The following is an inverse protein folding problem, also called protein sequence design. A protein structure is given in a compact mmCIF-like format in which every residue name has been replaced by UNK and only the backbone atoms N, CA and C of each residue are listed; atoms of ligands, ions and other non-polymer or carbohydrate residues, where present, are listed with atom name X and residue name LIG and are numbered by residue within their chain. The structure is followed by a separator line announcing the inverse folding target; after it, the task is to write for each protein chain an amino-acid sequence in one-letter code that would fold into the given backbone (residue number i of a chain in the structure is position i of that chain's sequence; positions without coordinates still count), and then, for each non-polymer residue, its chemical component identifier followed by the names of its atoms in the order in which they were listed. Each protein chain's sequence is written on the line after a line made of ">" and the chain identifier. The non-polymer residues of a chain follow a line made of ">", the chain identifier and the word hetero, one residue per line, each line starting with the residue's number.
data_IF_380345374606
#
_entry.id   IF_380345374606
#
_cell.length_a   1.000
_cell.length_b   1.000
_cell.length_c   1.000
_cell.angle_alpha   90.00
_cell.angle_beta   90.00
_cell.angle_gamma   90.00
#
_symmetry.space_group_name_H-M   'P 1'
#
loop_
_entity.id
_entity.type
_entity.pdbx_description
1 polymer ?
#
# COMPACT_ATOMS: atom_id res chain seq x y z
N UNK A 1 0.02 12.71 -11.69
CA UNK A 1 -1.12 13.11 -11.65
C UNK A 1 -1.26 13.61 -9.91
N UNK A 2 -1.06 14.66 -9.02
CA UNK A 2 -1.54 14.83 -7.76
C UNK A 2 -3.28 14.36 -7.09
N UNK A 3 -3.92 14.61 -8.24
CA UNK A 3 -5.59 14.80 -7.21
C UNK A 3 -5.87 13.19 -7.04
N UNK A 4 -5.69 12.65 -7.47
CA UNK A 4 -6.31 11.18 -6.58
C UNK A 4 -5.55 11.05 -5.00
N UNK A 5 -4.28 11.85 -4.74
CA UNK A 5 -3.38 11.34 -4.05
C UNK A 5 -4.56 11.66 -2.46
N UNK A 6 -5.66 12.65 -2.37
CA UNK A 6 -6.71 12.67 -1.57
C UNK A 6 -7.34 12.37 -1.22
N UNK A 7 -7.86 11.51 0.00
CA UNK A 7 -9.02 10.35 0.40
C UNK A 7 -10.23 11.16 -0.11
N UNK A 8 -10.58 12.18 -0.04
CA UNK A 8 -12.27 12.71 0.01
C UNK A 8 -12.12 12.70 -1.76
N UNK A 9 -11.53 12.65 -2.38
CA UNK A 9 -11.35 12.58 -4.03
C UNK A 9 -11.74 10.70 -4.60
N UNK A 10 -10.55 10.43 -4.20
CA UNK A 10 -10.77 8.87 -4.30
C UNK A 10 -12.64 8.29 -3.71
N UNK A 11 -12.80 8.90 -2.93
CA UNK A 11 -14.17 8.65 -2.40
C UNK A 11 -15.84 9.12 -3.43
N UNK A 12 -14.89 9.93 -3.88
CA UNK A 12 -15.96 10.78 -4.87
C UNK A 12 -15.90 10.16 -6.05
N UNK A 13 -14.64 9.85 -6.61
CA UNK A 13 -14.80 8.67 -8.15
C UNK A 13 -15.22 7.59 -7.64
N UNK A 14 -15.63 7.07 -6.83
CA UNK A 14 -16.01 6.10 -6.31
C UNK A 14 -17.43 5.83 -6.48
N UNK A 15 -18.13 7.34 -5.87
CA UNK A 15 -19.68 7.79 -5.56
C UNK A 15 -20.25 7.97 -6.66
N UNK A 16 -19.36 8.99 -8.20
CA UNK A 16 -19.62 8.87 -9.30
C UNK A 16 -19.65 7.63 -10.24
N UNK A 17 -19.27 6.33 -9.94
CA UNK A 17 -19.05 5.30 -10.58
C UNK A 17 -17.86 5.54 -11.64
N UNK A 18 -16.78 6.52 -11.10
CA UNK A 18 -15.70 7.16 -12.03
C UNK A 18 -14.66 5.67 -12.42
N UNK A 19 -15.02 4.47 -11.71
CA UNK A 19 -13.73 3.23 -11.24
C UNK A 19 -14.33 2.64 -12.34
N UNK A 20 -15.54 2.28 -12.97
CA UNK A 20 -16.18 1.47 -13.87
C UNK A 20 -15.22 2.24 -15.48
N UNK A 21 -15.86 3.23 -15.61
CA UNK A 21 -14.90 4.36 -16.98
C UNK A 21 -13.63 4.27 -17.44
N UNK A 22 -12.77 4.32 -15.51
CA UNK A 22 -11.05 4.08 -15.58
C UNK A 22 -11.09 2.45 -16.12
N UNK A 23 -11.40 1.63 -15.22
CA UNK A 23 -11.23 0.04 -15.90
C UNK A 23 -11.35 -0.19 -17.18
N UNK A 24 -12.65 0.62 -17.95
CA UNK A 24 -12.94 0.23 -19.06
C UNK A 24 -11.89 1.11 -20.00
N UNK A 25 -11.58 2.00 -19.92
CA UNK A 25 -10.28 2.72 -20.46
C UNK A 25 -9.42 1.94 -20.49
N UNK A 26 -8.27 1.45 -19.55
CA UNK A 26 -7.72 0.52 -19.39
C UNK A 26 -7.86 -0.38 -20.02
N UNK A 27 -8.42 -1.20 -20.42
CA UNK A 27 -8.87 -2.18 -21.09
C UNK A 27 -9.05 -2.25 -22.55
N UNK A 28 -9.68 -0.92 -23.11
CA UNK A 28 -10.37 -1.06 -24.17
C UNK A 28 -9.22 0.64 -24.78
N UNK A 29 -8.15 0.17 -25.09
CA UNK A 29 -7.31 1.49 -25.41
C UNK A 29 -7.45 2.10 -26.38
N UNK A 30 -8.41 1.37 -27.69
CA UNK A 30 -8.89 2.29 -28.83
C UNK A 30 -9.68 2.80 -28.97
N UNK A 31 -10.39 2.87 -27.91
CA UNK A 31 -11.76 4.21 -28.06
C UNK A 31 -11.05 5.51 -28.32
N UNK A 32 -9.69 6.43 -27.44
CA UNK A 32 -9.06 7.45 -27.79
C UNK A 32 -7.59 7.48 -28.01
N UNK A 33 -7.69 7.78 -28.77
CA UNK A 33 -6.10 7.71 -29.87
C UNK A 33 -5.10 8.46 -28.96
N UNK A 34 -5.13 8.73 -27.61
CA UNK A 34 -4.15 9.91 -26.79
C UNK A 34 -3.47 8.25 -26.25
N UNK A 35 -2.33 8.59 -26.51
CA UNK A 35 -0.97 7.53 -26.36
C UNK A 35 -0.94 7.37 -24.96
N UNK A 36 -1.05 8.43 -23.99
CA UNK A 36 -0.69 7.93 -22.34
C UNK A 36 -1.95 7.84 -21.97
N UNK A 37 -3.47 8.19 -22.26
CA UNK A 37 -4.89 7.69 -21.55
C UNK A 37 -4.77 6.59 -20.78
N UNK A 38 -4.20 5.68 -21.28
CA UNK A 38 -4.19 4.12 -20.30
C UNK A 38 -2.99 4.40 -19.40
N UNK A 39 -1.98 4.83 -19.25
CA UNK A 39 -0.94 5.13 -18.42
C UNK A 39 -1.37 6.19 -17.08
N UNK A 40 -2.57 7.14 -17.81
CA UNK A 40 -2.71 7.84 -16.56
C UNK A 40 -4.12 7.04 -15.80
N UNK A 41 -5.07 6.16 -16.26
CA UNK A 41 -5.73 5.14 -15.89
C UNK A 41 -5.11 4.26 -15.06
N UNK A 42 -3.87 3.61 -15.25
CA UNK A 42 -3.70 2.84 -14.34
C UNK A 42 -3.13 3.33 -13.15
N UNK A 43 -2.60 4.47 -13.34
CA UNK A 43 -1.80 5.11 -11.81
C UNK A 43 -2.89 5.71 -11.47
N UNK A 44 -4.08 5.93 -11.74
CA UNK A 44 -5.30 6.30 -11.14
C UNK A 44 -6.02 4.98 -10.17
N UNK A 45 -5.94 4.28 -10.97
CA UNK A 45 -6.67 2.79 -10.79
C UNK A 45 -5.39 2.10 -9.44
N UNK A 46 -4.38 2.02 -9.52
CA UNK A 46 -3.21 1.91 -8.52
C UNK A 46 -3.38 3.04 -7.53
N UNK A 47 -3.64 4.27 -7.73
CA UNK A 47 -4.25 5.11 -6.01
C UNK A 47 -5.41 4.40 -5.55
N UNK A 48 -6.17 4.34 -6.38
CA UNK A 48 -7.84 3.96 -5.80
C UNK A 48 -7.66 2.80 -5.40
N UNK A 49 -6.63 1.68 -5.15
CA UNK A 49 -6.68 0.53 -4.64
C UNK A 49 -6.52 0.77 -3.35
N UNK A 50 -6.24 1.46 -2.65
CA UNK A 50 -6.22 2.10 -1.43
C UNK A 50 -7.11 2.65 -0.68
N UNK A 51 -8.17 2.76 -1.77
CA UNK A 51 -9.63 3.04 -0.99
C UNK A 51 -10.25 1.59 -0.83
N UNK A 52 -11.08 1.01 -0.34
CA UNK A 52 -11.42 -0.39 0.36
C UNK A 52 -12.63 -0.74 -0.20
N UNK A 53 -13.64 0.22 -0.99
CA UNK A 53 -14.48 -0.06 -1.47
C UNK A 53 -14.15 -0.28 -3.08
N UNK A 54 -13.43 0.69 -3.37
CA UNK A 54 -12.78 0.71 -5.00
C UNK A 54 -12.01 -0.59 -5.32
N UNK A 55 -10.88 -1.35 -4.09
CA UNK A 55 -10.11 -1.86 -4.05
C UNK A 55 -11.31 -3.78 -4.35
N UNK A 56 -12.16 -3.69 -3.68
CA UNK A 56 -13.07 -5.04 -3.53
C UNK A 56 -13.96 -4.71 -4.73
N UNK A 57 -13.83 -3.87 -5.56
CA UNK A 57 -14.92 -3.85 -6.78
C UNK A 57 -13.32 -4.03 -7.64
N UNK A 58 -12.29 -3.95 -8.02
CA UNK A 58 -10.98 -3.74 -8.72
C UNK A 58 -10.66 -5.78 -8.53
N UNK A 59 -10.78 -5.94 -7.27
CA UNK A 59 -10.26 -7.70 -6.85
C UNK A 59 -11.46 -8.67 -7.59
N UNK A 60 -12.60 -7.93 -7.57
CA UNK A 60 -14.01 -8.92 -8.12
C UNK A 60 -13.73 -8.63 -9.48
N UNK A 61 -13.17 -7.74 -10.12
CA UNK A 61 -13.52 -7.75 -11.55
C UNK A 61 -12.43 -8.87 -12.25
N UNK A 62 -12.43 -9.89 -12.62
CA UNK A 62 -11.70 -10.98 -13.12
C UNK A 62 -11.18 -11.00 -14.55
N UNK A 63 -12.09 -10.12 -15.57
CA UNK A 63 -11.70 -9.34 -16.50
C UNK A 63 -10.25 -8.63 -16.46
N UNK A 64 -10.60 -7.57 -15.90
CA UNK A 64 -9.60 -6.67 -15.97
C UNK A 64 -8.36 -7.24 -14.93
N UNK A 65 -8.52 -8.47 -13.99
CA UNK A 65 -7.33 -8.92 -13.46
C UNK A 65 -6.41 -9.36 -14.34
N UNK A 66 -7.24 -10.23 -15.45
CA UNK A 66 -6.81 -11.05 -16.97
C UNK A 66 -5.89 -9.80 -17.44
N UNK A 67 -6.48 -8.24 -18.16
CA UNK A 67 -6.01 -7.60 -18.22
C UNK A 67 -4.60 -7.51 -17.78
N UNK A 68 -4.45 -6.80 -16.38
CA UNK A 68 -3.53 -6.33 -15.89
C UNK A 68 -2.31 -8.00 -16.46
N UNK A 69 -2.57 -8.72 -16.40
CA UNK A 69 -1.85 -10.06 -16.29
C UNK A 69 -0.65 -9.70 -18.30
N UNK A 70 -1.79 -9.72 -18.65
CA UNK A 70 -1.82 -9.25 -20.09
C UNK A 70 -0.54 -8.04 -20.00
N UNK A 71 -0.88 -7.27 -19.71
CA UNK A 71 0.35 -6.24 -19.54
C UNK A 71 1.60 -6.31 -18.80
N UNK A 72 1.37 -7.41 -18.36
CA UNK A 72 3.04 -7.86 -17.41
C UNK A 72 4.03 -8.13 -18.80
N UNK A 73 3.21 -8.47 -20.15
CA UNK A 73 4.00 -9.22 -21.05
C UNK A 73 4.23 -7.78 -22.26
N UNK A 74 3.49 -7.12 -22.14
CA UNK A 74 3.87 -5.69 -22.72
C UNK A 74 5.18 -5.32 -23.01
N UNK A 75 5.66 -4.69 -24.16
CA UNK A 75 7.07 -4.72 -24.72
C UNK A 75 7.20 -2.47 -23.58
N UNK A 76 6.19 -2.14 -23.27
CA UNK A 76 5.67 -0.71 -22.39
C UNK A 76 6.61 -1.22 -21.08
N UNK A 77 7.33 -0.64 -20.60
CA UNK A 77 7.93 -0.73 -18.81
C UNK A 77 7.07 0.03 -18.15
N UNK A 78 6.33 1.48 -18.85
CA UNK A 78 5.57 1.37 -17.45
C UNK A 78 4.53 1.29 -17.22
N UNK A 79 3.69 0.28 -18.05
CA UNK A 79 2.64 -0.18 -18.08
C UNK A 79 2.71 -1.76 -17.55
N UNK A 80 3.63 -1.91 -17.56
CA UNK A 80 4.03 -3.27 -16.55
C UNK A 80 4.68 -3.10 -15.44
N UNK A 81 5.02 -2.04 -15.22
CA UNK A 81 5.36 -1.49 -13.60
C UNK A 81 4.07 -1.28 -12.98
N UNK A 82 2.99 -0.38 -13.55
CA UNK A 82 1.57 -0.54 -12.63
C UNK A 82 0.93 -1.76 -12.65
N UNK A 83 0.69 -2.70 -13.95
CA UNK A 83 0.42 -3.96 -13.60
C UNK A 83 0.89 -4.54 -12.28
N UNK A 84 2.56 -4.58 -12.39
CA UNK A 84 2.73 -5.35 -11.48
C UNK A 84 2.27 -4.62 -10.26
N UNK A 85 2.62 -3.66 -10.10
CA UNK A 85 2.01 -2.67 -8.96
C UNK A 85 0.60 -3.12 -8.22
N UNK A 86 -0.22 -2.87 -9.03
CA UNK A 86 -1.93 -3.07 -8.60
C UNK A 86 -1.86 -4.75 -8.16
N UNK A 87 -1.71 -6.21 -8.80
CA UNK A 87 -1.62 -7.18 -9.05
C UNK A 87 -1.18 -7.47 -7.36
N UNK A 88 0.18 -6.83 -7.13
CA UNK A 88 1.12 -7.12 -6.28
C UNK A 88 0.10 -6.46 -4.71
N UNK A 89 -0.48 -5.45 -4.99
CA UNK A 89 -1.38 -4.98 -3.95
C UNK A 89 -2.71 -5.49 -3.28
N UNK A 90 -3.43 -6.56 -4.81
CA UNK A 90 -4.64 -7.16 -4.82
C UNK A 90 -4.01 -8.77 -3.89
N UNK A 91 -2.82 -9.13 -4.20
CA UNK A 91 -2.13 -10.41 -3.52
C UNK A 91 -1.81 -10.33 -2.26
N UNK A 92 -1.37 -9.11 -1.64
CA UNK A 92 -0.89 -8.70 -0.23
C UNK A 92 -2.35 -8.95 0.97
N UNK A 93 -3.54 -9.33 0.26
CA UNK A 93 -4.85 -8.85 1.20
C UNK A 93 -5.15 -10.44 0.75
N UNK A 94 -4.72 -11.67 0.06
CA UNK A 94 -4.77 -12.75 0.60
C UNK A 94 -3.82 -13.26 1.78
N UNK A 95 -2.90 -12.72 2.21
CA UNK A 95 -1.82 -12.59 3.50
C UNK A 95 -2.79 -12.31 4.72
N UNK A 96 -3.25 -11.15 4.28
CA UNK A 96 -4.22 -10.39 5.63
C UNK A 96 -5.25 -11.34 5.96
N UNK A 97 -6.39 -12.22 5.58
CA UNK A 97 -7.10 -13.02 5.54
C UNK A 97 -6.81 -14.32 6.45
N UNK A 98 -4.99 -15.14 6.18
CA UNK A 98 -4.95 -15.87 7.00
C UNK A 98 -4.63 -15.67 8.70
N UNK A 99 -3.98 -14.16 8.65
CA UNK A 99 -3.70 -13.62 10.23
C UNK A 99 -4.63 -13.12 11.13
N UNK A 100 -6.34 -13.56 10.71
CA UNK A 100 -6.93 -12.85 11.55
C UNK A 100 -7.54 -13.83 12.19
N UNK A 101 -6.29 -14.85 13.09
CA UNK A 101 -6.40 -14.93 14.61
C UNK A 101 -5.66 -14.12 15.15
N UNK A 102 -6.37 -13.36 16.63
CA UNK A 102 -5.86 -13.01 17.44
C UNK A 102 -5.03 -13.89 18.25
N UNK A 103 -3.65 -14.08 17.54
CA UNK A 103 -2.84 -14.80 18.64
C UNK A 103 -1.81 -13.91 19.27
N UNK A 104 -2.18 -14.13 20.48
CA UNK A 104 -1.31 -13.12 21.35
C UNK A 104 -0.20 -13.45 21.72
N UNK A 105 0.91 -12.88 20.25
CA UNK A 105 2.20 -13.09 20.01
C UNK A 105 2.42 -11.58 18.98
N UNK A 106 2.11 -10.53 19.48
CA UNK A 106 2.87 -9.30 19.46
C UNK A 106 4.22 -9.17 20.60
N UNK A 107 5.20 -9.40 19.01
CA UNK A 107 6.53 -9.32 20.29
C UNK A 107 6.71 -7.44 20.56
N UNK A 108 5.98 -6.65 20.17
CA UNK A 108 6.14 -5.60 20.67
C UNK A 108 4.70 -4.74 20.96
N UNK A 109 4.54 -3.71 22.28
CA UNK A 109 3.49 -3.16 22.80
C UNK A 109 3.25 -1.93 21.27
N UNK A 110 4.45 -0.88 21.02
CA UNK A 110 5.26 -0.37 20.52
C UNK A 110 5.91 -0.35 19.78
N UNK A 111 5.54 0.26 18.25
CA UNK A 111 6.96 0.66 17.00
C UNK A 111 7.43 2.06 17.37
N UNK A 112 8.82 2.91 17.96
CA UNK A 112 8.90 4.34 17.31
C UNK A 112 9.70 4.62 16.57
N UNK A 113 9.11 5.07 15.58
CA UNK A 113 9.56 5.48 14.01
C UNK A 113 10.18 7.53 14.54
N UNK A 114 11.85 7.72 14.12
CA UNK A 114 12.31 8.71 14.33
C UNK A 114 13.01 9.02 13.17
N UNK A 115 13.75 10.34 13.33
CA UNK A 115 13.99 11.19 12.23
C UNK A 115 15.35 11.67 12.96
N UNK A 116 16.60 11.77 12.29
CA UNK A 116 17.63 12.71 13.02
C UNK A 116 17.58 13.66 13.77
N UNK A 117 16.72 14.31 13.51
CA UNK A 117 16.39 15.53 14.04
C UNK A 117 15.68 15.78 15.34
N UNK A 118 14.88 14.71 15.66
CA UNK A 118 14.61 14.37 16.59
C UNK A 118 14.72 12.67 17.42
N UNK A 119 15.97 12.49 17.68
CA UNK A 119 16.35 11.52 18.11
C UNK A 119 16.40 11.30 19.25
N UNK A 120 16.78 12.26 20.01
CA UNK A 120 17.29 12.05 21.18
C UNK A 120 15.93 12.41 22.60
N UNK A 121 14.29 12.90 21.47
CA UNK A 121 13.42 13.19 21.94
C UNK A 121 12.46 11.64 22.24
N UNK A 122 12.67 11.16 21.01
CA UNK A 122 12.42 9.58 20.56
C UNK A 122 12.92 9.00 21.72
N UNK A 123 14.15 9.27 21.92
CA UNK A 123 15.03 8.42 22.84
C UNK A 123 14.25 8.52 24.82
N UNK A 124 14.13 9.70 24.65
CA UNK A 124 13.78 9.88 26.51
C UNK A 124 12.11 9.10 26.26
N UNK A 125 11.44 9.60 24.96
CA UNK A 125 10.43 8.80 25.19
C UNK A 125 10.22 7.43 25.36
N UNK A 126 11.00 6.76 24.38
CA UNK A 126 11.60 5.00 24.68
C UNK A 126 11.99 4.76 25.94
N UNK A 127 12.56 5.35 26.75
CA UNK A 127 13.06 5.35 28.01
C UNK A 127 11.83 5.52 28.68
N UNK A 128 11.04 6.05 28.68
CA UNK A 128 9.52 6.66 29.63
C UNK A 128 9.12 5.49 29.42
N UNK A 129 8.51 4.86 28.37
CA UNK A 129 7.42 4.10 27.73
C UNK A 129 8.21 2.53 28.24
N UNK A 130 9.77 2.22 28.32
CA UNK A 130 10.06 1.14 28.75
C UNK A 130 9.88 1.12 30.34
N UNK A 131 10.17 1.99 31.02
CA UNK A 131 9.89 2.77 32.35
C UNK A 131 8.53 2.30 33.01
N UNK A 132 7.23 2.40 32.12
CA UNK A 132 5.90 2.41 32.42
C UNK A 132 5.93 0.24 32.24
N UNK A 133 6.97 -0.06 32.01
CA UNK A 133 6.85 -1.80 31.34
C UNK A 133 5.74 -1.90 30.27
N UNK A 134 5.90 -1.08 29.12
CA UNK A 134 5.93 -1.40 27.51
C UNK A 134 6.86 -1.77 26.76
N UNK A 135 6.48 -2.71 25.73
CA UNK A 135 7.60 -3.61 24.63
C UNK A 135 7.75 -2.85 23.94
N UNK A 136 8.64 -1.94 23.22
CA UNK A 136 9.23 -0.80 22.60
C UNK A 136 10.43 -1.39 21.97
N UNK A 137 9.91 -1.05 20.66
CA UNK A 137 11.02 -1.48 19.39
C UNK A 137 11.17 0.24 18.51
N UNK A 138 12.66 0.75 18.76
CA UNK A 138 13.09 1.48 18.40
C UNK A 138 14.54 1.27 17.48
N UNK A 139 14.87 2.06 16.64
CA UNK A 139 16.12 1.89 15.52
C UNK A 139 17.28 2.30 16.30
N UNK A 140 17.84 1.55 17.54
CA UNK A 140 18.74 2.18 18.43
C UNK A 140 19.92 1.74 18.07
N UNK A 141 20.48 0.75 17.74
CA UNK A 141 21.58 0.61 17.47
C UNK A 141 21.16 -0.28 15.71
N UNK A 142 22.63 0.36 14.79
CA UNK A 142 22.83 0.51 13.60
C UNK A 142 22.76 -1.01 13.40
N UNK A 143 22.04 -1.64 12.68
CA UNK A 143 21.38 -3.26 13.09
C UNK A 143 22.85 -3.89 11.89
N UNK A 144 23.37 -4.08 12.46
CA UNK A 144 24.66 -5.19 11.29
C UNK A 144 23.55 -6.26 10.50
N UNK A 145 22.97 -5.96 9.22
CA UNK A 145 21.87 -6.51 8.22
C UNK A 145 21.23 -5.18 7.70
N UNK A 146 19.86 -5.83 7.38
CA UNK A 146 18.94 -4.76 6.45
C UNK A 146 18.24 -3.91 7.37
N UNK A 147 18.18 -2.68 7.57
CA UNK A 147 17.05 -2.08 8.44
C UNK A 147 15.55 -2.20 8.41
N UNK A 148 15.42 -2.22 6.77
CA UNK A 148 14.17 -2.28 6.11
C UNK A 148 13.77 -3.54 6.68
N UNK A 149 14.56 -4.62 7.08
CA UNK A 149 13.72 -6.27 6.93
C UNK A 149 13.21 -6.10 8.92
N UNK A 150 13.93 -5.38 9.41
CA UNK A 150 13.72 -5.25 10.63
C UNK A 150 12.75 -4.31 11.51
N UNK A 151 12.89 -2.90 10.42
CA UNK A 151 11.70 -2.67 10.67
C UNK A 151 10.87 -2.95 10.04
N UNK A 152 10.04 -3.92 8.66
CA UNK A 152 8.85 -4.27 8.47
C UNK A 152 8.56 -5.51 9.35
N UNK A 153 9.57 -5.99 10.03
CA UNK A 153 8.92 -7.11 10.92
C UNK A 153 8.68 -6.15 12.43
N UNK A 154 9.03 -5.11 12.50
CA UNK A 154 8.33 -4.43 14.12
C UNK A 154 7.50 -3.56 14.10
N UNK A 155 6.94 -3.08 12.19
CA UNK A 155 5.85 -2.61 12.09
C UNK A 155 4.45 -3.90 11.90
N UNK A 156 5.15 -5.19 11.51
CA UNK A 156 3.99 -6.25 11.19
C UNK A 156 3.45 -6.80 12.91
N UNK A 157 4.69 -6.77 13.98
CA UNK A 157 4.63 -7.20 15.20
C UNK A 157 4.20 -5.89 16.38
N UNK A 158 3.75 -4.63 16.19
CA UNK A 158 3.74 -3.70 17.31
C UNK A 158 2.41 -3.61 17.32
N UNK A 159 1.53 -3.39 17.91
CA UNK A 159 -0.08 -2.99 18.13
C UNK A 159 -0.07 -1.88 18.19
N UNK A 160 0.57 -0.41 18.47
CA UNK A 160 0.44 0.75 17.82
C UNK A 160 2.20 1.18 17.49
N UNK A 161 2.14 2.01 16.36
CA UNK A 161 2.88 2.85 15.35
C UNK A 161 3.38 4.12 15.89
N UNK A 162 4.64 5.02 16.44
CA UNK A 162 4.68 6.39 16.47
C UNK A 162 5.50 7.12 16.23
#
# INVERSE_FOLDING_TARGET
>A
IGLVQHDQIKDEIVKQQGLSLLIRRATEPELIKQDEGNKWSLEILLALTFNKEAFNNIKNNTEFIQHLRTLLHSTDDYEKRFAESILWKLEQDKKHVESTTVSSNDQYDIMLSYSHRNKDLCYAIYDRLIKDGFRVWIDRENIYGSPMDAMAYAIENSTYIL
#
